data_IF_383547099134
#
_entry.id   IF_383547099134
#
_cell.length_a   1.000
_cell.length_b   1.000
_cell.length_c   1.000
_cell.angle_alpha   90.00
_cell.angle_beta   90.00
_cell.angle_gamma   90.00
#
_symmetry.space_group_name_H-M   'P 1'
#
loop_
_entity.id
_entity.type
_entity.pdbx_description
1 polymer ?
#
# COMPACT_ATOMS: atom_id res chain seq x y z
N UNK A 1 18.85 -12.15 28.91
CA UNK A 1 18.26 -12.46 27.53
C UNK A 1 18.07 -10.53 26.91
N UNK A 2 18.72 -10.53 25.62
CA UNK A 2 18.66 -9.76 24.69
C UNK A 2 17.28 -9.89 24.01
N UNK A 3 15.96 -9.08 24.30
CA UNK A 3 15.07 -9.50 23.59
C UNK A 3 15.49 -8.59 22.00
N UNK A 4 15.85 -9.64 21.19
CA UNK A 4 15.87 -9.42 19.71
C UNK A 4 14.49 -8.43 19.37
N UNK A 5 14.57 -7.77 18.99
CA UNK A 5 13.74 -6.14 18.38
C UNK A 5 13.65 -6.85 17.08
N UNK A 6 11.99 -7.47 16.97
CA UNK A 6 11.44 -8.44 16.24
C UNK A 6 10.34 -7.26 15.41
N UNK A 7 10.84 -7.50 14.53
CA UNK A 7 10.25 -6.37 13.39
C UNK A 7 9.54 -7.07 12.32
N UNK A 8 8.35 -6.70 12.11
CA UNK A 8 7.51 -7.64 10.93
C UNK A 8 7.38 -6.12 9.67
N UNK A 9 7.77 -6.61 8.41
CA UNK A 9 6.76 -6.20 7.77
C UNK A 9 6.09 -6.19 6.74
N UNK A 10 5.39 -5.46 6.84
CA UNK A 10 3.82 -5.80 5.57
C UNK A 10 3.74 -5.14 4.64
N UNK A 11 3.84 -5.51 3.62
CA UNK A 11 3.19 -4.64 2.56
C UNK A 11 1.83 -4.64 1.63
N UNK A 12 1.52 -3.67 1.04
CA UNK A 12 0.08 -3.58 0.10
C UNK A 12 0.90 -3.93 -1.24
N UNK A 13 0.76 -5.09 -1.53
CA UNK A 13 0.91 -5.60 -2.56
C UNK A 13 0.68 -4.65 -3.89
N UNK A 14 -0.59 -4.58 -3.69
CA UNK A 14 -1.18 -3.99 -4.69
C UNK A 14 -1.12 -2.46 -5.33
N UNK A 15 -1.03 -1.69 -4.26
CA UNK A 15 -0.49 -0.06 -3.72
C UNK A 15 0.87 0.10 -4.48
N UNK A 16 1.51 -1.07 -4.07
CA UNK A 16 3.54 -0.93 -4.45
C UNK A 16 3.40 -0.98 -5.76
N UNK A 17 3.14 -2.21 -6.14
CA UNK A 17 3.15 -2.21 -7.81
C UNK A 17 2.58 -1.74 -8.55
N UNK A 18 1.41 -0.87 -8.66
CA UNK A 18 0.66 0.32 -8.94
C UNK A 18 1.33 1.50 -8.98
N UNK A 19 2.40 1.95 -7.70
CA UNK A 19 2.68 2.53 -7.90
C UNK A 19 4.25 2.91 -8.65
N UNK A 20 4.90 1.30 -8.46
CA UNK A 20 5.89 1.27 -9.13
C UNK A 20 5.84 0.69 -10.64
N UNK A 21 4.85 0.54 -11.09
CA UNK A 21 4.73 0.55 -12.55
C UNK A 21 4.32 2.13 -12.83
N UNK A 22 3.28 3.25 -12.39
CA UNK A 22 3.27 4.53 -12.84
C UNK A 22 4.17 5.28 -12.69
N UNK A 23 5.69 4.75 -11.68
CA UNK A 23 6.36 5.69 -11.73
C UNK A 23 7.67 5.74 -12.67
N UNK A 24 7.52 4.86 -13.41
CA UNK A 24 8.24 4.25 -14.56
C UNK A 24 7.28 4.43 -16.40
N UNK A 25 6.47 3.80 -16.10
CA UNK A 25 5.80 3.94 -17.52
C UNK A 25 5.03 5.17 -17.81
N UNK A 26 4.94 5.97 -16.89
CA UNK A 26 4.71 7.30 -17.31
C UNK A 26 5.64 7.87 -17.84
N UNK A 27 6.64 7.88 -17.88
CA UNK A 27 7.96 7.90 -18.04
C UNK A 27 8.12 7.78 -19.69
N UNK A 28 7.90 6.38 -19.62
CA UNK A 28 8.67 5.74 -20.96
C UNK A 28 7.66 6.43 -21.70
N UNK A 29 6.45 6.82 -21.87
CA UNK A 29 5.11 7.28 -22.32
C UNK A 29 5.57 8.46 -23.25
N UNK A 30 5.94 9.48 -22.30
CA UNK A 30 6.68 10.64 -22.06
C UNK A 30 8.16 10.73 -23.55
N UNK A 31 8.45 9.81 -23.56
CA UNK A 31 9.93 9.95 -23.92
C UNK A 31 10.24 8.70 -24.78
N UNK A 32 9.00 8.06 -25.42
CA UNK A 32 8.70 7.08 -26.33
C UNK A 32 9.91 5.76 -26.12
N UNK A 33 10.96 5.10 -24.33
CA UNK A 33 11.51 4.34 -24.15
C UNK A 33 10.74 3.55 -23.44
N UNK A 34 10.55 2.55 -23.50
CA UNK A 34 10.16 1.31 -22.78
C UNK A 34 11.13 -0.03 -22.68
N UNK A 35 12.25 0.26 -21.84
CA UNK A 35 13.15 -0.26 -21.22
C UNK A 35 12.85 -1.78 -20.61
N UNK A 36 12.14 -1.19 -20.15
CA UNK A 36 11.39 -2.69 -19.80
C UNK A 36 10.44 -3.35 -19.72
N UNK A 37 10.80 -3.79 -21.33
CA UNK A 37 9.64 -4.64 -22.03
C UNK A 37 10.32 -5.72 -22.79
N UNK A 38 10.37 -7.27 -22.38
CA UNK A 38 10.99 -8.54 -22.37
C UNK A 38 10.65 -8.77 -23.94
N UNK A 39 11.71 -9.68 -24.44
CA UNK A 39 12.01 -9.97 -25.78
C UNK A 39 10.03 -10.80 -26.45
N UNK A 40 9.50 -10.97 -25.57
CA UNK A 40 8.28 -11.40 -25.68
C UNK A 40 6.97 -10.77 -25.58
N UNK A 41 7.50 -9.28 -25.49
CA UNK A 41 6.36 -8.57 -25.27
C UNK A 41 5.86 -7.53 -23.94
N UNK A 42 5.95 -8.85 -23.15
CA UNK A 42 5.76 -8.32 -21.68
C UNK A 42 6.45 -7.47 -21.26
N UNK A 43 5.68 -6.34 -20.75
CA UNK A 43 6.13 -5.48 -19.78
C UNK A 43 6.14 -5.76 -17.79
N UNK A 44 7.27 -5.11 -17.39
CA UNK A 44 8.11 -5.32 -16.45
C UNK A 44 8.18 -4.54 -15.18
N UNK A 45 7.93 -3.05 -15.91
CA UNK A 45 8.22 -2.13 -14.90
C UNK A 45 7.68 -1.99 -13.51
N UNK A 46 6.39 -2.74 -13.15
CA UNK A 46 6.34 -2.55 -11.67
C UNK A 46 7.39 -3.83 -11.32
N UNK A 47 7.23 -5.26 -11.83
CA UNK A 47 8.27 -5.70 -11.09
C UNK A 47 9.72 -5.40 -10.60
N UNK A 48 10.25 -4.55 -11.79
CA UNK A 48 11.70 -4.14 -11.74
C UNK A 48 11.56 -3.09 -10.05
N UNK A 49 10.60 -2.24 -10.07
CA UNK A 49 10.80 -1.03 -9.00
C UNK A 49 10.12 -1.68 -7.95
N UNK A 50 9.39 -2.51 -8.22
CA UNK A 50 8.81 -3.66 -6.77
C UNK A 50 10.09 -3.61 -6.00
N UNK A 51 10.56 -4.81 -6.85
CA UNK A 51 11.78 -5.43 -6.10
C UNK A 51 13.18 -4.54 -5.78
N UNK A 52 13.08 -3.47 -6.41
CA UNK A 52 14.30 -2.17 -6.20
C UNK A 52 14.04 -1.80 -4.71
N UNK A 53 12.19 -1.28 -4.76
CA UNK A 53 11.91 -0.53 -3.16
C UNK A 53 11.98 -1.93 -2.18
N UNK A 54 11.46 -2.97 -2.16
CA UNK A 54 11.59 -4.00 -1.66
C UNK A 54 12.91 -4.00 -0.68
N UNK A 55 14.38 -4.56 -1.58
CA UNK A 55 15.06 -4.63 -1.57
C UNK A 55 15.59 -3.29 -0.45
N UNK A 56 15.09 -1.85 -1.01
CA UNK A 56 15.79 -0.94 -0.15
C UNK A 56 15.59 -0.86 0.92
N UNK A 57 13.94 -1.08 1.31
CA UNK A 57 13.15 -1.01 2.80
C UNK A 57 13.98 -2.31 3.18
N UNK A 58 14.07 -3.14 2.62
CA UNK A 58 15.35 -4.84 3.38
C UNK A 58 16.13 -4.19 4.34
N UNK A 59 16.90 -3.45 3.19
CA UNK A 59 18.23 -2.92 3.59
C UNK A 59 18.50 -1.83 4.67
N UNK A 60 17.26 -0.98 4.50
CA UNK A 60 17.42 0.32 5.59
C UNK A 60 16.71 -0.24 6.98
N UNK A 61 15.87 -1.46 7.15
CA UNK A 61 14.79 -1.78 7.99
C UNK A 61 15.40 -3.18 8.50
N UNK A 62 15.70 -3.55 7.95
CA UNK A 62 16.22 -5.09 8.31
C UNK A 62 15.49 -5.74 9.37
N UNK A 63 13.85 -6.38 8.50
CA UNK A 63 12.69 -6.90 9.31
C UNK A 63 13.34 -8.23 9.44
N UNK A 64 12.53 -8.83 10.42
CA UNK A 64 12.87 -10.38 10.65
C UNK A 64 11.87 -11.17 10.56
N UNK A 65 10.50 -10.55 9.65
CA UNK A 65 9.84 -10.91 9.03
C UNK A 65 8.72 -10.09 8.49
N UNK A 66 8.50 -10.76 6.88
CA UNK A 66 8.15 -9.94 5.68
C UNK A 66 6.87 -10.69 5.30
N UNK A 67 5.29 -9.89 5.20
CA UNK A 67 4.43 -10.58 4.23
C UNK A 67 4.10 -9.40 3.17
N UNK A 68 3.90 -9.95 2.20
CA UNK A 68 2.73 -9.27 1.15
C UNK A 68 1.70 -9.62 0.81
N UNK A 69 0.58 -8.34 1.06
CA UNK A 69 -0.82 -8.86 0.69
C UNK A 69 -1.25 -8.51 -0.21
N UNK A 70 -2.09 -9.10 -1.07
CA UNK A 70 -3.09 -9.05 -2.67
C UNK A 70 -3.98 -9.06 -2.63
N UNK A 71 -4.89 -8.16 -3.57
CA UNK A 71 -6.50 -8.07 -3.93
C UNK A 71 -6.48 -9.40 -4.47
N UNK A 72 -7.52 -9.98 -4.52
CA UNK A 72 -8.20 -10.93 -5.39
C UNK A 72 -8.90 -10.29 -6.57
N UNK A 73 -9.02 -10.98 -7.56
CA UNK A 73 -9.69 -10.21 -8.76
C UNK A 73 -11.58 -10.93 -8.24
N UNK A 74 -12.28 -9.69 -8.69
CA UNK A 74 -13.84 -9.71 -8.19
C UNK A 74 -14.08 -8.71 -7.01
N UNK A 75 -15.23 -8.72 -6.74
CA UNK A 75 -15.63 -7.84 -5.68
C UNK A 75 -15.06 -8.71 -4.18
N UNK A 76 -15.38 -7.70 -3.30
CA UNK A 76 -15.40 -8.08 -1.20
C UNK A 76 -16.59 -7.88 -0.98
N UNK A 77 -17.45 -7.91 0.36
CA UNK A 77 -18.40 -7.45 0.57
C UNK A 77 -18.56 -5.88 0.87
N UNK A 78 -17.39 -5.07 1.01
CA UNK A 78 -18.00 -3.31 0.12
C UNK A 78 -18.60 -3.59 -0.78
N UNK A 79 -17.89 -4.12 -2.26
CA UNK A 79 -19.13 -4.05 -3.58
C UNK A 79 -19.92 -4.42 -3.22
N UNK A 80 -20.64 -5.42 -2.30
CA UNK A 80 -21.84 -6.69 -2.40
C UNK A 80 -22.82 -4.95 -1.56
N UNK A 81 -21.87 -4.52 -0.80
CA UNK A 81 -22.67 -3.28 0.20
C UNK A 81 -22.92 -2.39 -0.25
N UNK A 82 -21.61 -1.96 -1.51
CA UNK A 82 -22.13 -0.72 -1.68
C UNK A 82 -21.93 -0.98 -2.91
N UNK A 83 -22.71 -1.17 -4.34
CA UNK A 83 -21.83 -1.17 -5.75
C UNK A 83 -21.27 -0.52 -6.41
N UNK A 84 -21.17 1.14 -5.93
CA UNK A 84 -20.05 1.88 -6.32
C UNK A 84 -18.77 2.15 -6.17
N UNK A 85 -18.68 1.64 -4.92
CA UNK A 85 -17.55 1.15 -4.47
C UNK A 85 -16.35 1.35 -5.57
N UNK A 86 -15.02 1.97 -5.59
CA UNK A 86 -14.05 2.09 -6.06
C UNK A 86 -14.37 2.17 -7.82
N UNK A 87 -15.77 2.26 -8.09
CA UNK A 87 -16.18 2.63 -9.38
C UNK A 87 -15.88 3.78 -10.16
N UNK A 88 -15.10 5.01 -9.79
CA UNK A 88 -14.70 5.57 -9.85
C UNK A 88 -13.10 5.55 -10.23
N UNK A 89 -12.86 4.55 -10.18
CA UNK A 89 -11.43 4.35 -10.50
C UNK A 89 -10.56 3.89 -12.60
N UNK A 90 -9.96 4.75 -12.91
CA UNK A 90 -9.89 4.82 -14.29
C UNK A 90 -8.96 3.28 -14.67
N UNK A 91 -9.05 3.25 -15.62
CA UNK A 91 -8.73 1.47 -16.09
C UNK A 91 -7.15 1.88 -16.00
N UNK A 92 -6.60 0.58 -15.83
CA UNK A 92 -4.99 0.31 -15.80
C UNK A 92 -4.88 0.18 -17.33
N UNK A 93 -3.42 0.67 -17.44
CA UNK A 93 -3.25 0.12 -18.87
C UNK A 93 -2.88 -1.42 -18.77
N UNK A 94 -3.24 -2.06 -20.12
CA UNK A 94 -2.55 -3.59 -20.50
C UNK A 94 -0.90 -3.66 -19.97
N UNK A 95 -0.28 -2.72 -20.02
CA UNK A 95 1.14 -3.06 -20.18
C UNK A 95 1.26 -3.17 -18.45
N UNK A 96 0.65 -3.03 -17.56
CA UNK A 96 0.20 -4.40 -16.48
C UNK A 96 -0.25 -5.36 -16.12
N UNK A 97 -0.73 -5.58 -17.61
CA UNK A 97 -1.42 -7.02 -17.10
C UNK A 97 -0.18 -8.23 -16.85
N UNK A 98 -0.69 -9.03 -16.16
CA UNK A 98 0.02 -9.89 -16.11
C UNK A 98 1.84 -10.05 -14.71
N UNK A 99 1.65 -8.32 -14.38
CA UNK A 99 3.15 -7.99 -13.80
C UNK A 99 2.64 -8.29 -12.42
N UNK A 100 1.20 -8.36 -11.76
CA UNK A 100 1.16 -9.74 -10.14
C UNK A 100 1.70 -10.82 -10.35
N UNK A 101 1.41 -11.38 -11.05
CA UNK A 101 1.62 -12.66 -11.00
C UNK A 101 3.42 -13.09 -11.17
N UNK A 102 3.84 -12.05 -12.16
CA UNK A 102 5.44 -11.90 -11.91
C UNK A 102 5.83 -11.77 -10.94
N UNK A 103 5.62 -10.46 -9.87
CA UNK A 103 5.66 -10.08 -8.38
C UNK A 103 5.51 -11.34 -7.23
N UNK A 104 4.49 -11.89 -7.82
CA UNK A 104 4.46 -13.04 -6.95
C UNK A 104 5.02 -14.35 -7.09
N UNK A 105 5.56 -14.94 -8.26
CA UNK A 105 6.54 -15.28 -8.68
C UNK A 105 8.06 -15.18 -7.70
N UNK A 106 8.17 -14.21 -8.45
CA UNK A 106 9.32 -13.38 -7.46
C UNK A 106 9.69 -13.29 -6.54
N UNK A 107 8.11 -13.36 -5.29
CA UNK A 107 8.44 -13.49 -4.27
C UNK A 107 8.20 -14.44 -3.69
N UNK A 108 7.52 -15.39 -4.29
CA UNK A 108 8.08 -16.97 -3.62
C UNK A 108 9.28 -17.32 -4.09
N UNK A 109 10.30 -17.12 -5.16
CA UNK A 109 11.13 -17.67 -5.33
C UNK A 109 12.47 -17.03 -4.27
N UNK A 110 11.73 -15.56 -3.46
CA UNK A 110 12.57 -14.99 -2.38
C UNK A 110 12.17 -15.80 -1.00
N UNK A 111 11.26 -16.56 -0.91
CA UNK A 111 10.79 -16.92 0.25
C UNK A 111 9.99 -16.28 0.86
N UNK A 112 9.52 -15.54 0.57
CA UNK A 112 8.30 -14.21 0.89
C UNK A 112 6.69 -14.33 0.64
N UNK A 113 6.22 -14.50 1.89
CA UNK A 113 4.80 -14.84 1.62
C UNK A 113 4.09 -13.44 0.77
N UNK A 114 2.87 -14.10 -0.15
CA UNK A 114 2.14 -13.38 -0.97
C UNK A 114 0.65 -13.85 -0.38
N UNK A 115 0.09 -12.79 0.51
CA UNK A 115 -1.07 -13.30 0.93
C UNK A 115 -2.35 -13.01 0.41
N UNK A 116 -3.35 -13.77 0.27
CA UNK A 116 -4.74 -13.25 -0.30
C UNK A 116 -5.91 -13.76 0.61
N UNK A 117 -6.90 -13.25 0.56
CA UNK A 117 -8.15 -13.80 1.32
C UNK A 117 -9.33 -13.55 0.56
N UNK A 118 -10.18 -14.45 0.42
CA UNK A 118 -11.72 -14.55 -0.88
C UNK A 118 -12.27 -12.99 0.20
N UNK A 119 -12.94 -12.28 -0.24
CA UNK A 119 -13.75 -11.33 0.26
C UNK A 119 -13.33 -9.98 0.89
N UNK A 120 -12.26 -10.51 0.99
CA UNK A 120 -11.29 -9.54 1.55
C UNK A 120 -10.35 -8.85 0.85
N UNK A 121 -10.12 -7.32 0.99
CA UNK A 121 -9.11 -6.84 0.31
C UNK A 121 -7.72 -6.60 1.22
N UNK A 122 -6.79 -6.48 0.74
CA UNK A 122 -5.05 -6.19 1.07
C UNK A 122 -4.96 -5.96 2.54
N UNK A 123 -5.37 -4.76 2.67
CA UNK A 123 -5.47 -3.29 3.97
C UNK A 123 -5.89 -5.02 5.04
N UNK A 124 -7.22 -5.26 4.48
CA UNK A 124 -7.90 -6.23 5.42
C UNK A 124 -6.82 -7.19 6.48
N UNK A 125 -6.22 -7.79 5.25
CA UNK A 125 -4.96 -8.22 5.71
C UNK A 125 -3.79 -7.99 6.25
N UNK A 126 -3.64 -6.76 6.03
CA UNK A 126 -2.49 -6.18 6.57
C UNK A 126 -2.62 -5.69 7.97
N UNK A 127 -4.08 -4.71 8.05
CA UNK A 127 -4.84 -4.52 9.48
C UNK A 127 -4.64 -5.59 10.54
N UNK A 128 -5.12 -6.63 9.96
CA UNK A 128 -5.53 -8.19 11.09
C UNK A 128 -3.43 -8.95 11.05
N UNK A 129 -2.56 -8.59 10.40
CA UNK A 129 -1.77 -9.14 10.96
C UNK A 129 -0.79 -7.94 11.58
N UNK A 130 -0.64 -6.76 11.60
CA UNK A 130 -0.60 -5.59 12.55
C UNK A 130 -1.16 -5.70 13.71
N UNK A 131 -2.58 -6.23 13.76
CA UNK A 131 -3.09 -6.30 14.90
C UNK A 131 -2.17 -7.47 15.98
N UNK A 132 -1.85 -8.62 14.91
CA UNK A 132 -1.69 -9.79 15.53
C UNK A 132 -0.30 -9.97 15.86
N UNK A 133 0.49 -8.62 14.73
CA UNK A 133 2.32 -8.83 15.37
C UNK A 133 2.22 -8.32 16.48
N UNK A 134 1.61 -6.96 16.32
CA UNK A 134 1.54 -6.21 18.07
C UNK A 134 1.09 -6.51 18.96
N UNK A 135 0.28 -7.84 18.95
CA UNK A 135 -0.42 -8.68 19.71
C UNK A 135 1.26 -9.80 20.46
N UNK A 136 1.89 -10.09 19.41
CA UNK A 136 2.63 -10.74 19.53
C UNK A 136 4.17 -10.38 19.95
N UNK A 137 3.89 -9.03 20.20
CA UNK A 137 5.58 -7.81 20.91
C UNK A 137 6.04 -7.74 19.29
N UNK A 138 5.78 -7.60 18.34
CA UNK A 138 6.48 -7.52 17.45
C UNK A 138 6.41 -5.38 17.31
N UNK A 139 7.65 -4.77 16.64
CA UNK A 139 7.60 -3.66 16.28
C UNK A 139 6.83 -3.78 14.46
N UNK A 140 5.50 -3.24 14.05
CA UNK A 140 5.48 -3.73 12.56
C UNK A 140 5.50 -2.30 11.94
N UNK A 141 6.28 -2.43 10.32
CA UNK A 141 6.32 -1.54 9.51
C UNK A 141 5.44 -2.29 8.65
N UNK A 142 4.51 -1.45 7.98
CA UNK A 142 3.81 -0.97 6.90
C UNK A 142 3.96 -0.22 5.64
N UNK A 143 4.31 -0.99 4.47
CA UNK A 143 4.46 -0.65 3.20
C UNK A 143 3.31 0.06 2.36
N UNK A 144 2.76 1.00 2.83
CA UNK A 144 1.32 1.32 1.55
C UNK A 144 1.44 2.63 1.47
N UNK A 145 0.65 2.78 -0.18
CA UNK A 145 0.58 4.51 -0.22
C UNK A 145 -1.21 4.90 -0.24
N UNK A 146 -2.00 3.41 0.88
CA UNK A 146 -3.01 4.03 0.98
C UNK A 146 -3.50 4.71 2.57
N UNK A 147 -4.26 5.63 2.75
CA UNK A 147 -4.13 6.67 3.59
C UNK A 147 -5.09 6.12 5.10
N UNK A 148 -6.17 5.36 4.27
CA UNK A 148 -6.82 4.30 5.30
C UNK A 148 -5.62 3.52 6.39
N UNK A 149 -4.78 3.22 6.26
CA UNK A 149 -3.61 2.53 6.73
C UNK A 149 -2.91 3.71 7.92
N UNK A 150 -3.28 5.16 8.17
CA UNK A 150 -3.23 5.92 8.92
C UNK A 150 -3.86 5.61 10.08
N UNK A 151 -5.16 4.81 10.40
CA UNK A 151 -5.85 4.67 11.21
C UNK A 151 -5.27 3.58 12.11
N UNK A 152 -4.27 2.56 11.26
CA UNK A 152 -3.42 1.69 12.32
C UNK A 152 -2.08 1.34 12.77
N UNK A 153 -1.54 3.28 12.49
CA UNK A 153 -0.66 4.11 13.17
C UNK A 153 -0.39 3.93 14.68
N UNK A 154 0.59 3.42 14.94
CA UNK A 154 0.54 3.60 17.00
C UNK A 154 1.94 3.43 17.16
N UNK A 155 3.03 3.46 18.61
CA UNK A 155 3.63 3.46 19.26
C UNK A 155 4.75 2.29 18.42
N UNK A 156 3.86 1.40 18.14
CA UNK A 156 4.37 0.59 17.53
C UNK A 156 4.13 0.02 16.58
N UNK A 157 3.42 0.61 15.95
CA UNK A 157 3.41 0.64 14.13
C UNK A 157 4.11 2.10 13.24
N UNK A 158 4.42 2.08 12.24
CA UNK A 158 4.92 2.42 12.01
C UNK A 158 4.76 2.61 10.19
N UNK A 159 3.87 3.79 9.67
CA UNK A 159 3.75 3.32 7.98
C UNK A 159 4.68 4.22 7.50
N UNK A 160 5.18 3.17 6.33
CA UNK A 160 6.22 3.40 5.28
C UNK A 160 5.11 3.88 4.09
N UNK A 161 5.72 5.47 4.07
CA UNK A 161 4.38 6.07 3.09
C UNK A 161 5.40 6.62 1.94
N UNK A 162 4.82 6.25 1.14
CA UNK A 162 5.52 6.64 -0.15
C UNK A 162 4.92 8.15 -1.03
N UNK A 163 5.92 8.86 -0.86
CA UNK A 163 5.67 10.11 -1.76
C UNK A 163 6.23 10.77 -3.15
N UNK A 164 5.93 10.63 -4.11
CA UNK A 164 6.45 10.80 -5.40
C UNK A 164 6.79 11.99 -5.70
N UNK A 165 6.10 13.11 -5.26
CA UNK A 165 6.59 14.86 -5.47
C UNK A 165 7.19 15.64 -4.46
N UNK A 166 7.38 17.01 -4.67
CA UNK A 166 7.39 17.57 -3.88
C UNK A 166 8.85 17.35 -3.19
N UNK A 167 9.24 18.17 -2.23
CA UNK A 167 10.69 18.16 -1.48
C UNK A 167 10.94 16.86 0.01
N UNK A 168 9.41 16.08 -0.37
CA UNK A 168 9.79 14.95 0.88
C UNK A 168 9.74 13.93 -0.68
N UNK A 169 10.23 13.68 -1.33
CA UNK A 169 10.01 12.88 -2.31
C UNK A 169 10.71 11.57 -1.51
N UNK A 170 10.11 10.26 -1.83
CA UNK A 170 10.72 9.15 -1.64
C UNK A 170 10.27 8.47 0.05
N UNK A 171 10.38 7.71 0.55
CA UNK A 171 9.62 6.50 1.97
C UNK A 171 9.60 8.32 2.59
N UNK A 172 8.62 8.11 3.12
CA UNK A 172 8.01 9.13 4.49
C UNK A 172 8.11 7.90 5.47
N UNK A 173 8.49 8.13 6.87
CA UNK A 173 7.80 7.35 8.16
C UNK A 173 7.44 8.07 8.91
N UNK A 174 5.69 7.45 8.79
CA UNK A 174 4.69 8.31 9.82
C UNK A 174 4.11 7.52 11.10
N UNK A 175 4.88 7.82 11.83
CA UNK A 175 4.46 7.69 13.50
C UNK A 175 3.36 8.75 13.54
N UNK A 176 2.42 8.27 15.23
CA UNK A 176 1.28 8.99 15.26
C UNK A 176 1.20 10.70 15.16
N UNK A 177 2.75 11.32 15.87
CA UNK A 177 2.61 12.35 15.42
C UNK A 177 2.91 12.75 13.81
N UNK A 178 2.97 11.99 13.25
CA UNK A 178 3.23 13.02 11.61
C UNK A 178 1.90 12.41 11.16
N UNK A 179 1.53 11.58 11.59
CA UNK A 179 0.20 11.58 10.84
C UNK A 179 -1.03 12.44 11.43
N UNK A 180 -0.75 12.77 12.35
CA UNK A 180 -1.77 13.87 13.39
C UNK A 180 -1.55 15.40 12.71
N UNK A 181 -0.12 15.37 12.47
CA UNK A 181 0.11 17.04 11.69
C UNK A 181 0.06 16.92 10.38
N UNK A 182 -0.63 15.91 9.19
CA UNK A 182 -0.57 15.52 7.92
C UNK A 182 -2.27 15.43 7.79
N UNK A 183 -2.94 14.63 8.93
CA UNK A 183 -4.38 14.73 9.49
C UNK A 183 -5.27 15.40 10.02
N UNK A 184 -4.33 16.28 10.69
CA UNK A 184 -5.20 17.38 11.39
C UNK A 184 -5.59 16.58 12.91
N UNK A 185 -5.80 14.81 12.97
CA UNK A 185 -6.51 14.30 13.83
C UNK A 185 -5.78 13.10 13.82
N UNK A 186 -5.42 12.61 15.34
CA UNK A 186 -4.53 11.41 15.75
C UNK A 186 -5.07 10.23 14.34
N UNK A 187 -4.53 9.45 14.92
CA UNK A 187 -4.43 8.08 13.69
C UNK A 187 -6.12 7.36 13.96
N UNK A 188 -6.13 6.88 15.77
CA UNK A 188 -7.42 6.05 15.65
C UNK A 188 -8.70 6.86 15.46
N UNK A 189 -8.40 8.21 15.06
CA UNK A 189 -9.90 9.29 14.18
C UNK A 189 -9.79 9.52 12.81
N UNK A 190 -9.02 9.23 12.57
CA UNK A 190 -9.12 9.07 10.95
C UNK A 190 -10.14 8.06 10.55
N UNK A 191 -10.72 7.30 10.53
CA UNK A 191 -11.93 6.54 9.76
C UNK A 191 -12.84 7.75 10.11
N UNK A 192 -13.44 8.41 11.51
CA UNK A 192 -14.28 9.21 11.54
C UNK A 192 -13.85 10.46 10.23
N UNK A 193 -12.60 11.30 10.46
CA UNK A 193 -12.66 11.93 9.32
C UNK A 193 -13.12 11.86 8.19
N UNK A 194 -12.57 10.52 7.35
CA UNK A 194 -12.61 9.96 5.98
C UNK A 194 -14.33 9.68 5.65
N UNK A 195 -15.38 9.14 6.73
CA UNK A 195 -16.71 8.95 7.36
C UNK A 195 -17.40 10.36 6.99
N UNK A 196 -16.53 11.46 7.78
CA UNK A 196 -17.35 13.14 7.29
C UNK A 196 -17.11 13.64 5.77
N UNK A 197 -15.50 13.50 5.92
CA UNK A 197 -15.03 14.05 4.63
C UNK A 197 -15.25 13.97 2.98
N UNK A 198 -15.94 12.19 3.27
CA UNK A 198 -15.63 11.18 2.04
C UNK A 198 -14.30 11.06 1.52
N UNK A 199 -14.16 9.26 1.05
CA UNK A 199 -13.10 8.88 -0.09
C UNK A 199 -12.92 9.12 -1.23
N UNK A 200 -12.70 10.18 -2.22
CA UNK A 200 -12.75 10.23 -3.73
C UNK A 200 -12.30 9.10 -4.19
N UNK A 201 -11.42 8.19 -3.28
CA UNK A 201 -10.56 7.36 -4.44
C UNK A 201 -11.60 6.35 -4.44
N UNK A 202 -12.01 5.88 -3.10
CA UNK A 202 -13.34 5.05 -3.10
C UNK A 202 -14.70 5.37 -3.38
N UNK A 203 -14.58 6.31 -3.86
CA UNK A 203 -15.91 6.98 -4.47
C UNK A 203 -16.95 7.07 -3.61
N UNK A 204 -16.53 7.28 -1.75
CA UNK A 204 -17.34 6.99 -1.15
C UNK A 204 -17.77 9.02 -0.75
N UNK A 205 -19.31 8.95 -0.55
CA UNK A 205 -19.79 10.26 -0.54
C UNK A 205 -19.36 10.39 0.80
N UNK A 206 -18.99 11.67 1.63
CA UNK A 206 -18.78 12.35 2.82
C UNK A 206 -20.13 13.34 3.18
N UNK A 207 -19.77 13.67 4.47
CA UNK A 207 -21.68 14.50 4.77
C UNK A 207 -21.55 15.90 3.96
N UNK A 208 -23.27 16.32 3.39
CA UNK A 208 -22.86 17.15 2.21
C UNK A 208 -22.37 18.77 3.51
N UNK A 209 -21.70 19.75 2.75
CA UNK A 209 -21.36 20.34 3.44
C UNK A 209 -20.13 20.38 4.75
N UNK A 210 -19.47 18.90 4.57
CA UNK A 210 -18.84 18.94 5.49
C UNK A 210 -17.39 19.11 4.43
N UNK A 211 -16.09 19.85 4.96
CA UNK A 211 -15.31 19.50 4.03
C UNK A 211 -13.93 19.65 5.07
N UNK A 212 -12.33 19.31 4.21
CA UNK A 212 -11.57 19.35 5.01
C UNK A 212 -10.79 20.21 5.63
N UNK A 213 -11.98 21.54 5.69
CA UNK A 213 -11.88 23.05 6.79
C UNK A 213 -12.48 22.76 7.66
N UNK A 214 -13.66 22.16 7.70
CA UNK A 214 -14.71 21.90 9.27
C UNK A 214 -14.10 20.46 9.97
N UNK A 215 -13.13 19.79 9.98
CA UNK A 215 -12.64 18.61 10.66
C UNK A 215 -11.62 18.83 11.61
#
# INVERSE_FOLDING_TARGET
MTTENKTLLLIDGHSLALRSFFGIYTMAEKTGQHIFVRSDGQHTEAVHAFLSTLLSIIKDNQPSHIAVAFDLPGGTFRTAEYGEYKGGRNAIPEAFDGQIDLIKKMLGALNIPALTYENYEADDIVATLTRRGTEAGYKVLILSGDRDIFQLVTDDVTLLYPVTTGPSKGIQRMDPAAVEKKTKVPPHMYPDLAALTGEQADNLPGVPGVGPGFA
#
